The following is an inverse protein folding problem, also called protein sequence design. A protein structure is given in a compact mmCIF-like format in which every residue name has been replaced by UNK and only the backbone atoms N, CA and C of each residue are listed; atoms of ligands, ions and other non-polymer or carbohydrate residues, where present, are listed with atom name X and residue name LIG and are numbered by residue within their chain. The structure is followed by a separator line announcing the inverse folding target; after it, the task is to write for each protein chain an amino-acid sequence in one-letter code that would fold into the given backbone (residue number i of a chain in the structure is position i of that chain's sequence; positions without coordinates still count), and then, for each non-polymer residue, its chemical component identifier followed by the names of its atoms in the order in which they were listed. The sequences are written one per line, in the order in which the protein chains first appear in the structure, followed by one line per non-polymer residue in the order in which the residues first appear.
data_IF_634882903183
#
_entry.id   IF_634882903183
#
_cell.length_a   1.000
_cell.length_b   1.000
_cell.length_c   1.000
_cell.angle_alpha   90.00
_cell.angle_beta   90.00
_cell.angle_gamma   90.00
#
_symmetry.space_group_name_H-M   'P 1'
#
loop_
_entity.id
_entity.type
_entity.pdbx_description
1 polymer ?
#
# COMPACT_ATOMS: atom_id res chain seq x y z
N UNK A 1 -53.75 -23.67 -51.71
CA UNK A 1 -52.69 -22.18 -51.30
C UNK A 1 -53.19 -22.10 -49.59
N UNK A 2 -52.44 -22.80 -48.81
CA UNK A 2 -53.06 -22.53 -47.58
C UNK A 2 -51.60 -23.38 -46.51
N UNK A 3 -50.17 -23.33 -47.39
CA UNK A 3 -49.54 -24.29 -46.42
C UNK A 3 -48.36 -23.83 -46.02
N UNK A 4 -47.89 -22.33 -46.57
CA UNK A 4 -46.87 -21.32 -46.20
C UNK A 4 -46.24 -20.60 -44.90
N UNK A 5 -47.76 -20.49 -44.60
CA UNK A 5 -47.50 -18.67 -43.61
C UNK A 5 -47.65 -19.31 -42.04
N UNK A 6 -47.60 -20.84 -41.85
CA UNK A 6 -47.47 -21.31 -40.04
C UNK A 6 -46.25 -21.70 -39.88
N UNK A 7 -45.15 -21.66 -41.13
CA UNK A 7 -43.75 -22.38 -40.37
C UNK A 7 -43.47 -20.79 -40.09
N UNK A 8 -43.48 -19.67 -40.47
CA UNK A 8 -42.29 -18.25 -39.92
C UNK A 8 -42.44 -17.80 -39.17
N UNK A 9 -43.83 -17.86 -38.49
CA UNK A 9 -44.76 -17.66 -37.15
C UNK A 9 -44.11 -18.11 -36.07
N UNK A 10 -43.59 -19.54 -36.51
CA UNK A 10 -42.76 -20.22 -35.29
C UNK A 10 -41.46 -19.84 -35.25
N UNK A 11 -40.30 -19.77 -36.14
CA UNK A 11 -39.52 -19.19 -35.83
C UNK A 11 -39.42 -17.91 -35.77
N UNK A 12 -40.02 -16.88 -35.81
CA UNK A 12 -39.95 -15.35 -34.41
C UNK A 12 -40.09 -15.51 -33.66
N UNK A 13 -41.08 -16.47 -33.52
CA UNK A 13 -41.46 -16.32 -31.84
C UNK A 13 -40.13 -17.36 -30.96
N UNK A 14 -39.83 -18.21 -31.61
CA UNK A 14 -38.49 -19.09 -31.19
C UNK A 14 -37.34 -17.56 -30.61
N UNK A 15 -36.81 -17.11 -31.69
CA UNK A 15 -35.81 -15.99 -31.85
C UNK A 15 -36.13 -14.60 -30.09
N UNK A 16 -37.56 -14.67 -30.42
CA UNK A 16 -37.74 -13.56 -29.57
C UNK A 16 -37.60 -14.03 -27.80
N UNK A 17 -38.07 -15.17 -27.82
CA UNK A 17 -37.80 -15.54 -26.60
C UNK A 17 -36.48 -15.93 -25.89
N UNK A 18 -35.57 -16.56 -27.24
CA UNK A 18 -33.80 -16.42 -26.92
C UNK A 18 -33.69 -15.49 -26.49
N UNK A 19 -33.88 -14.04 -27.16
CA UNK A 19 -33.61 -12.54 -27.18
C UNK A 19 -33.87 -12.05 -25.39
N UNK A 20 -35.02 -12.88 -24.63
CA UNK A 20 -35.24 -12.17 -23.33
C UNK A 20 -34.85 -12.85 -22.15
N UNK A 21 -34.31 -14.02 -22.63
CA UNK A 21 -33.94 -14.68 -21.47
C UNK A 21 -32.26 -14.54 -21.60
N UNK A 22 -31.73 -13.60 -22.12
CA UNK A 22 -30.41 -12.89 -21.80
C UNK A 22 -29.93 -11.54 -21.31
N UNK A 23 -31.25 -10.97 -21.04
CA UNK A 23 -31.27 -9.54 -20.14
C UNK A 23 -31.18 -10.19 -18.85
N UNK A 24 -31.63 -11.10 -18.24
CA UNK A 24 -31.71 -10.82 -16.38
C UNK A 24 -30.22 -11.62 -15.83
N UNK A 25 -29.17 -11.56 -16.65
CA UNK A 25 -28.08 -12.33 -15.79
C UNK A 25 -27.09 -11.34 -15.79
N UNK A 26 -26.72 -10.08 -16.20
CA UNK A 26 -26.11 -9.25 -15.87
C UNK A 26 -26.50 -7.62 -15.14
N UNK A 27 -26.46 -8.45 -13.86
CA UNK A 27 -25.86 -7.19 -12.82
C UNK A 27 -25.57 -8.10 -11.45
N UNK A 28 -24.41 -8.44 -10.99
CA UNK A 28 -24.36 -7.94 -9.72
C UNK A 28 -23.54 -6.65 -9.63
N UNK A 29 -24.68 -5.51 -8.83
CA UNK A 29 -24.83 -4.59 -8.09
C UNK A 29 -23.51 -4.68 -7.70
N UNK A 30 -22.36 -4.11 -7.70
CA UNK A 30 -20.86 -3.38 -6.87
C UNK A 30 -21.95 -2.86 -6.22
N UNK A 31 -22.42 -3.32 -4.70
CA UNK A 31 -22.76 -2.30 -4.01
C UNK A 31 -22.12 -1.17 -3.78
N UNK A 32 -21.84 -0.13 -4.12
CA UNK A 32 -21.13 1.14 -3.95
C UNK A 32 -21.88 1.14 -1.86
N UNK A 33 -21.34 0.43 -0.94
CA UNK A 33 -21.91 0.97 0.16
C UNK A 33 -21.83 2.61 0.32
N UNK A 34 -23.55 3.50 0.55
CA UNK A 34 -23.25 4.40 0.30
C UNK A 34 -22.36 4.71 1.56
N UNK A 35 -21.25 5.69 1.73
CA UNK A 35 -20.41 6.21 2.85
C UNK A 35 -21.39 7.02 3.54
N UNK A 36 -22.32 7.39 2.96
CA UNK A 36 -23.21 8.29 4.01
C UNK A 36 -23.87 7.36 5.60
N UNK A 37 -23.69 5.75 5.08
CA UNK A 37 -24.02 5.09 6.38
C UNK A 37 -23.03 5.30 7.99
N UNK A 38 -22.09 5.05 7.94
CA UNK A 38 -20.79 5.85 8.64
C UNK A 38 -20.83 6.78 9.53
N UNK A 39 -21.57 7.58 9.26
CA UNK A 39 -22.00 8.89 9.96
C UNK A 39 -23.52 9.26 10.39
N UNK A 40 -24.61 7.95 10.18
CA UNK A 40 -25.70 7.96 10.65
C UNK A 40 -25.73 7.90 11.90
N UNK A 41 -26.35 8.58 12.79
CA UNK A 41 -26.95 7.61 13.86
C UNK A 41 -25.71 8.05 15.27
N UNK A 42 -24.72 8.40 14.24
CA UNK A 42 -24.20 8.87 15.95
C UNK A 42 -23.96 9.33 16.97
N UNK A 43 -23.78 8.80 18.26
CA UNK A 43 -23.95 10.03 19.44
C UNK A 43 -23.36 11.06 19.91
N UNK A 44 -22.72 11.52 18.83
CA UNK A 44 -21.77 12.79 18.46
C UNK A 44 -21.48 13.05 17.20
N UNK A 45 -21.45 14.35 17.16
CA UNK A 45 -20.89 15.30 15.98
C UNK A 45 -19.75 14.75 15.62
N UNK A 46 -19.64 14.62 14.09
CA UNK A 46 -18.59 13.67 13.61
C UNK A 46 -18.44 14.68 12.18
N UNK A 47 -16.95 15.19 11.69
CA UNK A 47 -16.87 15.90 10.55
C UNK A 47 -16.88 15.04 9.57
N UNK A 48 -17.58 15.20 8.45
CA UNK A 48 -17.88 14.36 7.06
C UNK A 48 -16.33 14.44 6.59
N UNK A 49 -15.86 13.55 6.49
CA UNK A 49 -14.30 13.48 5.21
C UNK A 49 -14.87 13.34 3.89
N UNK A 50 -14.21 14.60 2.88
CA UNK A 50 -14.44 14.57 1.66
C UNK A 50 -13.79 13.10 1.16
N UNK A 51 -14.17 12.37 0.27
CA UNK A 51 -13.43 11.63 -0.78
C UNK A 51 -12.41 11.88 -1.23
N UNK A 52 -11.12 11.66 -1.76
CA UNK A 52 -10.30 11.78 -2.79
C UNK A 52 -11.06 11.80 -4.06
N UNK A 53 -11.04 12.81 -4.81
CA UNK A 53 -11.68 12.61 -6.02
C UNK A 53 -10.05 12.78 -6.94
N UNK A 54 -10.02 12.24 -8.06
CA UNK A 54 -8.55 12.27 -9.67
C UNK A 54 -9.11 12.39 -10.45
N UNK A 55 -8.65 13.26 -11.27
CA UNK A 55 -8.98 13.34 -12.96
C UNK A 55 -8.80 11.85 -13.87
N UNK A 56 -9.54 12.14 -14.98
CA UNK A 56 -9.36 10.61 -15.73
C UNK A 56 -8.26 10.60 -16.56
N UNK A 57 -7.23 10.37 -15.62
CA UNK A 57 -5.75 10.23 -16.04
C UNK A 57 -5.18 8.83 -15.81
N UNK A 58 -5.17 7.80 -16.38
CA UNK A 58 -4.88 6.19 -16.13
C UNK A 58 -3.40 6.48 -17.15
N UNK A 59 -2.54 5.71 -15.98
CA UNK A 59 -1.25 4.65 -16.73
C UNK A 59 -0.68 3.59 -15.87
N UNK A 60 -0.22 2.66 -16.88
CA UNK A 60 -0.16 1.74 -16.25
C UNK A 60 1.45 1.48 -16.14
N UNK A 61 2.17 0.92 -15.23
CA UNK A 61 3.16 0.68 -14.49
C UNK A 61 4.13 0.16 -15.86
N UNK A 62 3.51 -0.79 -16.72
CA UNK A 62 3.96 -2.04 -17.74
C UNK A 62 4.94 -0.61 -18.70
N UNK A 63 3.82 0.66 -19.02
CA UNK A 63 4.33 1.21 -20.04
C UNK A 63 5.68 2.05 -19.47
N UNK A 64 6.37 1.89 -18.27
CA UNK A 64 7.32 2.53 -17.65
C UNK A 64 8.22 1.44 -17.28
N UNK A 65 8.30 0.59 -18.08
CA UNK A 65 9.05 -0.51 -17.96
C UNK A 65 8.65 -1.70 -16.96
N UNK A 66 8.02 -1.74 -16.11
CA UNK A 66 7.48 -2.66 -15.05
C UNK A 66 7.62 -3.95 -15.93
N UNK A 67 8.20 -5.03 -15.00
CA UNK A 67 7.73 -6.27 -14.83
C UNK A 67 7.39 -7.35 -14.28
N UNK A 68 6.36 -8.17 -14.53
CA UNK A 68 5.88 -9.11 -12.88
C UNK A 68 6.40 -10.76 -13.02
N UNK A 69 7.41 -10.68 -12.75
CA UNK A 69 8.27 -11.69 -12.79
C UNK A 69 8.74 -11.78 -11.45
N UNK A 70 8.74 -10.82 -10.63
CA UNK A 70 9.26 -11.40 -8.89
C UNK A 70 10.30 -11.34 -8.62
N UNK A 71 10.90 -11.00 -9.67
CA UNK A 71 12.66 -10.80 -9.72
C UNK A 71 12.84 -9.38 -9.85
N UNK A 72 12.61 -8.44 -10.77
CA UNK A 72 12.87 -7.56 -11.51
C UNK A 72 12.49 -6.23 -10.63
N UNK A 73 13.69 -5.86 -9.85
CA UNK A 73 13.42 -4.66 -9.42
C UNK A 73 11.99 -3.13 -10.00
N UNK A 74 11.09 -3.00 -9.80
CA UNK A 74 10.19 -2.45 -9.93
C UNK A 74 9.97 -0.81 -9.81
N UNK A 75 10.81 -0.63 -8.57
CA UNK A 75 10.88 0.94 -7.61
C UNK A 75 10.79 1.89 -9.03
N UNK A 76 11.24 2.26 -9.39
CA UNK A 76 11.86 3.31 -11.21
C UNK A 76 10.49 3.23 -11.95
N UNK A 77 10.13 2.07 -12.26
CA UNK A 77 8.79 2.00 -13.01
C UNK A 77 7.53 2.64 -12.48
N UNK A 78 7.16 2.53 -11.56
CA UNK A 78 6.23 2.24 -10.26
C UNK A 78 6.46 4.00 -10.00
N UNK A 79 7.79 4.53 -9.71
CA UNK A 79 7.62 5.83 -9.33
C UNK A 79 7.72 7.04 -10.10
N UNK A 80 8.27 6.60 -11.67
CA UNK A 80 8.32 7.69 -12.84
C UNK A 80 6.73 7.33 -13.20
N UNK A 81 5.53 6.20 -13.35
CA UNK A 81 4.46 6.43 -13.19
C UNK A 81 3.72 7.49 -12.41
N UNK A 82 4.00 7.55 -11.49
CA UNK A 82 3.47 8.38 -10.16
C UNK A 82 3.38 9.75 -10.63
N UNK A 83 5.20 9.81 -10.91
CA UNK A 83 5.35 10.89 -11.32
C UNK A 83 4.72 11.75 -12.45
N UNK A 84 5.02 11.11 -14.04
CA UNK A 84 4.37 11.00 -15.10
C UNK A 84 2.62 11.75 -14.52
N UNK A 85 1.81 10.92 -13.86
CA UNK A 85 0.59 11.15 -13.54
C UNK A 85 0.33 12.93 -12.52
N UNK A 86 1.03 12.80 -11.83
CA UNK A 86 1.28 14.04 -10.57
C UNK A 86 1.21 15.09 -11.78
N UNK A 87 2.61 14.91 -12.94
CA UNK A 87 2.90 16.19 -13.23
C UNK A 87 1.61 16.65 -14.31
N UNK A 88 0.49 15.51 -14.81
CA UNK A 88 -0.43 16.06 -15.35
C UNK A 88 -1.99 16.54 -14.82
N UNK A 89 -1.35 16.89 -13.76
CA UNK A 89 -2.41 17.01 -12.71
C UNK A 89 -2.80 16.25 -12.08
N UNK A 90 -2.71 15.06 -11.76
CA UNK A 90 -3.35 13.89 -11.32
C UNK A 90 -3.80 12.65 -12.11
N UNK A 91 -4.22 11.85 -11.34
CA UNK A 91 -5.25 10.62 -11.76
C UNK A 91 -4.95 9.15 -11.59
N UNK A 92 -4.76 8.18 -12.05
CA UNK A 92 -4.80 6.58 -11.49
C UNK A 92 -3.41 6.46 -12.29
N UNK A 93 -2.48 5.41 -11.25
CA UNK A 93 -1.67 4.78 -11.55
C UNK A 93 -1.89 3.08 -11.38
N UNK A 94 -2.00 2.26 -12.93
CA UNK A 94 -1.95 1.08 -12.53
C UNK A 94 -1.17 -0.18 -12.41
N UNK A 95 -1.20 -0.56 -11.00
CA UNK A 95 -0.49 -1.66 -10.78
C UNK A 95 -1.19 -3.27 -11.58
N UNK A 96 -1.42 -3.92 -12.98
CA UNK A 96 -2.03 -4.56 -13.35
C UNK A 96 -1.69 -6.27 -12.31
N UNK A 97 -2.52 -7.21 -12.58
CA UNK A 97 -2.47 -8.52 -12.08
C UNK A 97 -0.73 -9.12 -11.97
N UNK A 98 -0.31 -9.39 -11.41
CA UNK A 98 1.29 -10.29 -11.16
C UNK A 98 1.96 -10.06 -10.10
N UNK A 99 3.26 -10.36 -10.34
CA UNK A 99 4.09 -10.49 -8.76
C UNK A 99 4.78 -9.50 -9.01
N UNK A 100 4.89 -8.31 -8.37
CA UNK A 100 5.64 -7.25 -8.39
C UNK A 100 6.76 -7.15 -7.34
N UNK A 101 8.21 -7.25 -7.88
CA UNK A 101 9.16 -6.89 -6.43
C UNK A 101 9.40 -5.11 -7.06
N UNK A 102 9.26 -4.48 -5.31
CA UNK A 102 9.73 -3.38 -5.89
C UNK A 102 10.22 -3.05 -4.35
N UNK A 103 11.38 -1.85 -4.84
CA UNK A 103 11.62 -0.87 -3.29
C UNK A 103 10.79 0.08 -2.98
N UNK A 104 11.08 1.58 -2.13
CA UNK A 104 9.94 2.61 -1.65
C UNK A 104 9.57 3.29 -2.85
N UNK A 105 8.07 3.16 -2.60
CA UNK A 105 7.39 3.88 -3.66
C UNK A 105 6.72 5.37 -2.90
N UNK A 106 6.86 6.59 -3.60
CA UNK A 106 7.05 7.75 -3.07
C UNK A 106 5.31 8.29 -3.96
N UNK A 107 4.46 8.47 -3.07
CA UNK A 107 3.03 9.16 -3.52
C UNK A 107 3.27 10.76 -3.40
N UNK A 108 3.01 10.91 -4.62
CA UNK A 108 2.56 12.38 -5.25
C UNK A 108 1.61 13.50 -4.94
N UNK A 109 1.18 14.49 -4.95
CA UNK A 109 -0.70 14.88 -5.09
C UNK A 109 -1.08 14.13 -6.10
N UNK A 110 -2.51 14.21 -5.42
CA UNK A 110 -3.50 14.36 -7.12
C UNK A 110 -3.45 12.63 -7.20
N UNK A 111 -2.17 11.58 -7.06
CA UNK A 111 -2.09 10.23 -7.02
C UNK A 111 -2.95 8.86 -6.71
N UNK A 112 -3.62 8.25 -7.21
CA UNK A 112 -4.16 6.86 -7.03
C UNK A 112 -3.42 5.93 -7.37
N UNK A 113 -3.13 5.40 -6.75
CA UNK A 113 -2.47 4.25 -6.98
C UNK A 113 -3.37 2.92 -6.79
N UNK A 114 -3.62 2.38 -7.97
CA UNK A 114 -4.39 1.29 -8.21
C UNK A 114 -3.98 0.15 -7.95
N UNK A 115 -4.23 -0.63 -7.71
CA UNK A 115 -3.89 -2.43 -7.19
C UNK A 115 -5.03 -3.05 -8.12
N UNK A 116 -4.62 -3.85 -8.88
CA UNK A 116 -5.83 -4.83 -9.37
C UNK A 116 -5.85 -5.97 -8.65
N UNK A 117 -7.19 -6.64 -8.90
CA UNK A 117 -7.11 -7.82 -8.74
C UNK A 117 -6.45 -8.62 -9.20
N UNK A 118 -5.51 -10.00 -7.78
CA UNK A 118 -4.77 -10.71 -7.88
C UNK A 118 -2.59 -9.63 -8.49
N UNK A 119 -2.90 -8.63 -8.35
CA UNK A 119 -2.04 -7.96 -8.05
C UNK A 119 -0.82 -8.34 -6.66
N UNK A 120 0.12 -8.66 -6.83
CA UNK A 120 1.16 -9.00 -5.61
C UNK A 120 2.03 -8.15 -5.48
N UNK A 121 2.30 -6.89 -5.04
CA UNK A 121 3.35 -6.40 -4.66
C UNK A 121 4.73 -6.55 -3.08
N UNK A 122 5.05 -6.86 -3.63
CA UNK A 122 6.11 -7.46 -2.46
C UNK A 122 7.03 -6.42 -2.56
N UNK A 123 7.44 -5.51 -1.25
CA UNK A 123 8.55 -4.87 -0.72
C UNK A 123 9.79 -5.96 -0.60
N UNK A 124 10.78 -5.05 -1.87
CA UNK A 124 12.04 -6.09 -1.17
C UNK A 124 12.66 -5.97 0.17
N UNK A 125 13.07 -6.63 0.90
CA UNK A 125 13.77 -7.24 2.04
C UNK A 125 15.74 -6.64 2.25
N UNK A 126 15.76 -6.13 0.79
CA UNK A 126 16.73 -5.25 0.77
C UNK A 126 17.09 -4.11 1.72
N UNK A 127 17.43 -3.98 2.32
CA UNK A 127 17.53 -2.91 3.34
C UNK A 127 18.66 -1.84 2.53
N UNK A 128 19.40 -1.97 1.92
CA UNK A 128 20.06 -1.07 1.19
C UNK A 128 19.26 -0.27 0.05
N UNK A 129 17.88 -0.39 0.06
CA UNK A 129 17.20 0.15 -1.11
C UNK A 129 16.60 1.20 -0.02
N UNK A 130 16.73 1.45 0.72
CA UNK A 130 15.67 2.08 1.97
C UNK A 130 16.53 3.28 2.73
N UNK A 131 16.61 4.27 2.00
CA UNK A 131 17.46 5.28 3.01
C UNK A 131 16.84 6.07 3.87
N UNK A 132 18.22 6.08 4.72
CA UNK A 132 17.83 6.87 6.31
C UNK A 132 17.58 8.75 5.98
N UNK A 133 16.51 8.83 6.07
CA UNK A 133 15.48 10.12 5.90
C UNK A 133 15.39 10.54 7.33
N UNK A 134 15.18 12.30 7.00
CA UNK A 134 14.76 12.98 8.05
C UNK A 134 13.01 13.01 8.10
N UNK A 135 12.47 12.80 9.52
CA UNK A 135 11.24 12.38 9.61
C UNK A 135 10.63 13.21 10.70
N UNK A 136 9.65 12.87 11.72
CA UNK A 136 9.43 12.75 13.15
C UNK A 136 8.44 11.62 13.58
N UNK A 137 8.92 11.23 14.84
CA UNK A 137 8.40 10.07 15.45
C UNK A 137 7.91 10.40 17.02
N UNK A 138 6.76 9.93 16.84
CA UNK A 138 5.74 10.47 18.53
C UNK A 138 6.17 12.26 18.98
N UNK A 139 6.14 12.93 17.67
CA UNK A 139 6.33 14.43 17.68
C UNK A 139 7.87 14.95 17.75
N UNK A 140 8.69 13.62 18.12
CA UNK A 140 10.30 14.46 17.90
C UNK A 140 10.85 14.43 16.76
N UNK A 141 11.96 15.27 16.48
CA UNK A 141 12.72 15.25 14.92
C UNK A 141 13.27 14.06 14.85
N UNK A 142 13.83 13.25 13.67
CA UNK A 142 14.18 11.82 13.97
C UNK A 142 15.00 11.54 12.65
N UNK A 143 15.70 10.96 12.37
CA UNK A 143 15.97 9.78 11.42
C UNK A 143 15.66 8.29 11.31
N UNK A 144 14.72 7.74 10.08
CA UNK A 144 14.48 6.48 10.26
C UNK A 144 14.56 5.77 8.74
N UNK A 145 14.49 4.76 8.54
CA UNK A 145 14.40 4.25 7.21
C UNK A 145 13.40 4.63 6.48
N UNK A 146 13.38 4.81 5.01
CA UNK A 146 12.12 5.35 4.23
C UNK A 146 11.17 4.31 4.59
N UNK A 147 9.86 4.59 4.53
CA UNK A 147 8.94 3.60 4.17
C UNK A 147 8.96 2.99 2.91
N UNK A 148 8.07 1.99 3.00
CA UNK A 148 7.97 1.22 1.90
C UNK A 148 7.04 1.81 0.71
N UNK A 149 6.17 2.35 1.45
CA UNK A 149 4.82 3.43 0.87
C UNK A 149 5.60 4.96 2.20
N UNK A 150 5.79 6.01 1.33
CA UNK A 150 5.60 7.00 1.65
C UNK A 150 5.07 8.52 1.14
N UNK A 151 4.60 9.40 1.74
CA UNK A 151 4.02 10.71 0.90
C UNK A 151 4.57 11.52 1.68
N UNK A 152 5.18 12.36 1.56
CA UNK A 152 5.56 14.27 2.37
C UNK A 152 4.93 15.58 1.36
N UNK A 153 4.08 15.97 1.79
CA UNK A 153 3.72 17.14 1.89
C UNK A 153 2.62 16.71 0.83
N UNK A 154 2.18 15.79 0.38
CA UNK A 154 1.33 15.49 -0.59
C UNK A 154 -0.18 15.55 -0.09
N UNK A 155 -1.22 15.60 -0.94
CA UNK A 155 -2.69 16.50 -0.54
C UNK A 155 -3.64 15.32 -1.66
N UNK A 156 -4.75 14.97 -1.63
CA UNK A 156 -5.50 14.14 -3.03
C UNK A 156 -4.53 13.21 -2.86
N UNK A 157 -4.89 12.06 -2.15
CA UNK A 157 -3.67 10.81 -2.64
C UNK A 157 -4.55 9.69 -1.83
N UNK A 158 -4.12 8.73 -2.68
CA UNK A 158 -5.19 7.04 -2.06
C UNK A 158 -4.37 6.20 -2.75
N UNK A 159 -4.52 4.89 -2.15
CA UNK A 159 -4.36 3.55 -2.40
C UNK A 159 -5.54 2.69 -2.73
N UNK A 160 -5.96 2.30 -3.16
CA UNK A 160 -7.56 2.07 -3.89
C UNK A 160 -6.88 0.38 -4.67
N UNK A 161 -8.32 -0.62 -5.10
CA UNK A 161 -8.27 -1.94 -5.28
C UNK A 161 -8.29 -3.00 -5.03
N UNK A 162 -8.03 -4.37 -5.74
CA UNK A 162 -8.35 -5.41 -4.41
C UNK A 162 -6.46 -6.13 -4.33
N UNK A 163 -5.57 -5.52 -5.20
CA UNK A 163 -4.40 -6.30 -5.04
C UNK A 163 -3.59 -5.96 -3.60
N UNK A 164 -2.85 -6.51 -3.64
CA UNK A 164 -2.11 -6.94 -1.83
C UNK A 164 -0.80 -6.10 -2.22
N UNK A 165 -0.70 -5.54 -0.94
CA UNK A 165 0.59 -4.89 -0.60
C UNK A 165 1.78 -5.63 0.06
N UNK A 166 2.85 -6.66 0.00
CA UNK A 166 3.45 -7.34 1.47
C UNK A 166 4.60 -6.77 1.46
N UNK A 167 5.00 -5.95 2.97
CA UNK A 167 5.84 -4.71 3.05
C UNK A 167 7.05 -5.79 3.66
N UNK A 168 7.03 -7.07 3.65
CA UNK A 168 8.15 -7.85 3.88
C UNK A 168 8.99 -8.13 5.58
N UNK A 169 7.38 -7.89 6.75
CA UNK A 169 8.08 -6.67 7.42
C UNK A 169 8.57 -7.57 8.59
N UNK A 170 8.66 -9.13 8.54
CA UNK A 170 9.66 -9.72 9.25
C UNK A 170 11.15 -9.43 9.09
N UNK A 171 11.50 -9.18 8.02
CA UNK A 171 13.09 -8.63 7.82
C UNK A 171 13.24 -7.45 8.40
N UNK A 172 12.47 -6.46 8.89
CA UNK A 172 12.47 -5.35 9.57
C UNK A 172 12.24 -5.28 11.15
N UNK A 173 11.69 -6.63 11.53
CA UNK A 173 11.89 -6.77 13.00
C UNK A 173 13.27 -7.57 13.65
N UNK A 174 13.54 -6.24 14.97
CA UNK A 174 14.52 -6.97 15.90
C UNK A 174 13.85 -8.14 16.33
N UNK A 175 14.45 -9.05 17.01
CA UNK A 175 14.40 -10.49 17.75
C UNK A 175 14.94 -10.28 19.04
N UNK A 176 14.29 -10.99 20.14
CA UNK A 176 14.71 -10.86 21.49
C UNK A 176 15.29 -12.41 21.78
N UNK A 177 16.09 -12.84 22.50
CA UNK A 177 16.49 -13.77 22.70
C UNK A 177 15.86 -14.49 23.87
N UNK A 178 15.49 -14.01 24.53
CA UNK A 178 14.47 -14.59 25.72
C UNK A 178 13.04 -14.76 25.14
N UNK A 179 12.37 -14.46 23.51
CA UNK A 179 11.21 -15.51 23.34
C UNK A 179 11.68 -16.32 22.01
N UNK A 180 13.05 -16.45 22.17
CA UNK A 180 13.30 -17.83 21.18
C UNK A 180 13.72 -18.86 22.10
N UNK A 181 13.79 -20.06 21.53
CA UNK A 181 14.64 -21.15 22.31
C UNK A 181 16.07 -21.02 21.44
N UNK A 182 16.85 -21.81 22.17
CA UNK A 182 18.39 -21.61 22.14
C UNK A 182 18.97 -22.17 20.37
N UNK A 183 17.91 -22.98 20.10
CA UNK A 183 18.36 -23.10 18.51
C UNK A 183 17.69 -22.17 17.18
N UNK A 184 16.33 -21.92 17.76
CA UNK A 184 15.97 -20.65 17.03
C UNK A 184 17.23 -19.17 17.36
N UNK A 185 17.32 -19.25 18.63
CA UNK A 185 18.37 -18.33 18.50
C UNK A 185 19.68 -18.45 18.24
N UNK A 186 20.30 -19.62 18.28
CA UNK A 186 21.66 -19.64 16.38
C UNK A 186 21.33 -19.74 14.93
N UNK A 187 20.20 -20.16 15.04
CA UNK A 187 19.47 -19.46 13.53
C UNK A 187 19.24 -18.57 12.72
N UNK A 188 18.83 -17.56 13.92
CA UNK A 188 18.52 -16.24 13.51
C UNK A 188 19.88 -15.49 13.43
N UNK A 189 20.76 -15.62 14.42
CA UNK A 189 22.17 -15.33 14.51
C UNK A 189 23.28 -15.86 13.43
N UNK A 190 22.72 -16.81 12.75
CA UNK A 190 23.74 -17.45 11.67
C UNK A 190 23.06 -17.19 9.84
N UNK A 191 21.30 -16.32 10.42
CA UNK A 191 21.02 -16.41 9.22
C UNK A 191 21.32 -14.18 8.50
N UNK A 192 22.94 -14.04 9.25
CA UNK A 192 23.45 -12.46 9.17
C UNK A 192 23.06 -11.62 9.96
N UNK A 193 22.64 -10.29 9.83
CA UNK A 193 22.21 -9.63 10.67
C UNK A 193 23.67 -8.83 11.83
N UNK A 194 23.13 -8.46 12.96
CA UNK A 194 24.09 -7.83 14.12
C UNK A 194 22.67 -8.33 15.26
N UNK A 195 23.52 -8.60 16.46
CA UNK A 195 23.69 -8.83 17.49
C UNK A 195 23.73 -7.83 18.17
N UNK A 196 22.96 -7.11 19.07
CA UNK A 196 23.44 -5.60 20.13
C UNK A 196 24.57 -6.55 21.18
N UNK A 197 25.68 -5.34 21.84
CA UNK A 197 26.49 -5.16 22.75
C UNK A 197 26.17 -6.28 23.37
N UNK A 198 25.12 -6.37 24.01
CA UNK A 198 24.08 -7.37 25.26
C UNK A 198 24.10 -8.84 25.14
N UNK A 199 24.26 -9.03 23.52
CA UNK A 199 24.03 -10.26 23.59
C UNK A 199 22.49 -10.90 23.40
N UNK A 200 21.48 -9.79 23.37
CA UNK A 200 20.12 -9.79 23.67
C UNK A 200 19.02 -9.87 22.54
N UNK A 201 19.51 -8.91 21.61
CA UNK A 201 19.04 -8.78 20.34
C UNK A 201 19.82 -8.48 19.19
N UNK A 202 18.72 -9.44 18.08
CA UNK A 202 19.34 -9.27 16.94
C UNK A 202 18.57 -8.41 16.09
N UNK A 203 19.33 -7.87 15.37
CA UNK A 203 18.79 -6.72 13.84
C UNK A 203 19.22 -7.47 13.18
N UNK A 204 17.99 -7.13 11.67
CA UNK A 204 18.32 -7.89 10.63
C UNK A 204 19.75 -7.28 9.89
N UNK A 205 19.74 -6.08 10.18
CA UNK A 205 21.07 -5.74 9.87
C UNK A 205 22.09 -4.21 10.31
N UNK A 206 23.16 -3.84 10.37
CA UNK A 206 23.83 -2.60 11.03
C UNK A 206 23.14 -1.96 10.98
N UNK A 207 22.49 -1.01 10.21
CA UNK A 207 21.39 0.09 10.31
C UNK A 207 20.33 0.09 11.11
N UNK A 208 19.73 -0.78 11.49
CA UNK A 208 19.01 -0.84 12.62
C UNK A 208 19.71 -1.21 14.06
N UNK A 209 20.50 -2.21 13.70
CA UNK A 209 21.39 -2.01 15.22
C UNK A 209 21.36 0.08 15.31
N UNK A 210 22.32 0.53 14.51
CA UNK A 210 22.85 1.63 14.80
C UNK A 210 21.59 2.37 15.39
N UNK A 211 20.31 2.73 14.58
CA UNK A 211 19.34 3.31 15.34
C UNK A 211 18.94 2.99 16.29
N UNK A 212 18.73 1.83 16.70
CA UNK A 212 18.07 1.46 18.37
C UNK A 212 19.35 1.38 19.42
N UNK A 213 20.70 1.72 19.10
CA UNK A 213 21.63 2.02 19.68
C UNK A 213 21.08 3.68 19.97
N UNK A 214 21.04 4.36 19.23
CA UNK A 214 20.45 5.95 19.18
C UNK A 214 19.61 5.68 20.37
N UNK A 215 18.22 5.29 20.15
CA UNK A 215 17.01 5.09 20.95
C UNK A 215 17.45 5.13 22.56
N UNK A 216 18.45 3.90 22.49
CA UNK A 216 19.06 3.68 24.21
C UNK A 216 20.11 4.07 24.66
N UNK A 217 20.66 5.17 23.92
CA UNK A 217 21.81 5.20 25.02
C UNK A 217 21.36 7.47 25.34
N UNK A 218 20.44 7.62 25.37
CA UNK A 218 19.62 8.70 25.50
C UNK A 218 18.68 9.25 26.53
N UNK A 219 18.62 8.07 27.52
CA UNK A 219 18.53 8.79 28.87
C UNK A 219 18.96 10.04 29.50
N UNK A 220 19.72 10.55 28.96
CA UNK A 220 20.44 12.01 29.44
C UNK A 220 19.91 13.56 28.68
N UNK A 221 18.57 13.38 28.29
CA UNK A 221 17.96 14.93 27.66
C UNK A 221 18.52 15.36 26.74
N UNK A 222 19.04 14.44 25.74
CA UNK A 222 18.98 14.79 24.25
C UNK A 222 18.63 13.88 23.64
N UNK A 223 17.40 13.51 23.07
CA UNK A 223 16.98 12.65 21.89
C UNK A 223 16.78 12.90 20.75
N UNK A 224 18.22 11.98 19.85
CA UNK A 224 17.51 11.92 18.58
C UNK A 224 17.50 10.61 18.41
N UNK A 225 16.47 10.63 18.59
CA UNK A 225 15.27 9.17 18.29
C UNK A 225 15.53 8.17 16.58
N UNK A 226 16.56 7.76 16.67
CA UNK A 226 16.34 6.67 15.13
C UNK A 226 15.95 5.47 15.21
N UNK A 227 14.12 5.34 15.03
CA UNK A 227 14.01 3.71 14.60
C UNK A 227 13.42 3.16 13.20
N UNK A 228 14.54 1.94 13.67
CA UNK A 228 13.90 1.15 12.27
C UNK A 228 13.16 0.20 11.94
N UNK A 229 11.64 0.59 11.65
CA UNK A 229 11.07 -0.53 11.38
C UNK A 229 9.65 -0.11 11.94
N UNK A 230 9.24 1.41 11.78
CA UNK A 230 7.83 1.79 12.32
C UNK A 230 7.35 2.15 10.63
N UNK A 231 6.43 2.38 10.23
CA UNK A 231 5.82 2.69 9.02
C UNK A 231 4.94 3.70 9.64
N UNK A 232 4.73 4.70 9.23
CA UNK A 232 3.83 6.22 9.15
C UNK A 232 3.54 6.80 7.85
N UNK A 233 2.32 6.13 7.39
CA UNK A 233 1.63 6.47 6.38
C UNK A 233 0.68 8.21 7.19
N UNK A 234 1.57 9.05 6.94
CA UNK A 234 0.69 10.56 7.13
C UNK A 234 -0.05 10.69 5.38
N UNK A 235 -1.11 10.72 6.10
CA UNK A 235 -2.37 10.99 5.07
C UNK A 235 -2.70 12.72 5.52
N UNK A 236 -2.26 13.52 5.35
CA UNK A 236 -2.88 14.77 5.65
C UNK A 236 -3.89 15.65 4.39
N UNK A 237 -5.41 15.81 4.87
CA UNK A 237 -6.14 16.33 4.19
C UNK A 237 -5.93 18.03 4.42
N UNK A 238 -6.28 18.82 3.21
CA UNK A 238 -5.67 19.91 3.46
C UNK A 238 -6.44 20.76 4.57
N UNK A 239 -8.00 20.05 5.16
CA UNK A 239 -8.50 20.63 5.61
C UNK A 239 -8.76 20.56 7.34
N UNK A 240 -7.70 19.23 7.88
CA UNK A 240 -7.82 18.62 8.63
C UNK A 240 -6.48 19.60 9.71
N UNK A 241 -6.07 20.85 10.38
CA UNK A 241 -5.73 21.03 11.44
C UNK A 241 -5.92 20.41 12.69
N UNK A 242 -5.15 19.02 12.85
CA UNK A 242 -5.26 18.61 14.59
C UNK A 242 -5.66 17.42 14.22
N UNK A 243 -5.94 16.72 13.51
CA UNK A 243 -6.07 15.55 12.98
C UNK A 243 -4.68 14.71 12.77
N UNK A 244 -4.15 14.57 13.79
CA UNK A 244 -3.08 13.44 13.06
C UNK A 244 -3.57 11.80 13.03
N UNK A 245 -4.09 11.21 12.04
CA UNK A 245 -4.67 9.79 11.98
C UNK A 245 -3.35 9.24 12.48
N UNK A 246 -2.59 8.85 13.60
CA UNK A 246 -1.52 8.26 14.32
C UNK A 246 -1.42 6.53 13.11
N UNK A 247 -0.76 6.12 12.38
CA UNK A 247 -1.19 5.04 11.67
C UNK A 247 -0.97 3.62 12.54
N UNK A 248 -2.08 3.26 11.90
CA UNK A 248 -2.47 1.88 12.22
C UNK A 248 -1.44 1.07 12.57
N UNK A 249 -1.02 0.54 14.12
CA UNK A 249 -0.54 -0.17 14.44
C UNK A 249 -1.01 -2.02 13.87
N UNK A 250 -0.19 -2.58 13.08
CA UNK A 250 -0.28 -3.66 13.00
C UNK A 250 0.48 -4.27 13.62
N UNK A 251 -0.24 -4.46 14.83
CA UNK A 251 0.68 -5.77 15.93
C UNK A 251 0.60 -7.16 14.89
#
# INVERSE_FOLDING_TARGET
MNGILKKDLRVVLTGVMIFISYQVYSNPESGTKEQGDVYRNLPFSMPEVSQPSFPDCEVNIRDFGALSDGVTLNTEAINNAIKAVSSKGGGKVIIPEGLWLTGPVVLLSNVNLYAEKNALIVFSSDTSLYPIIDTSFEGLDTKRCQSPISAMNAENIAITGNGVFDGAGDRWRPVKKDKMTERQWKNVVSSGGKVDENGKVWYPDAGALKASVLMTGQNNGQKEITDAGYYKVVLSAPDMEGLALDALDVQ
#
